data_IF_971740894116
#
_entry.id   IF_971740894116
#
_cell.length_a   1.000
_cell.length_b   1.000
_cell.length_c   1.000
_cell.angle_alpha   90.00
_cell.angle_beta   90.00
_cell.angle_gamma   90.00
#
_symmetry.space_group_name_H-M   'P 1'
#
loop_
_entity.id
_entity.type
_entity.pdbx_description
1 polymer ?
#
# COMPACT_ATOMS: atom_id res chain seq x y z
N UNK A 1 18.85 4.65 19.64
CA UNK A 1 19.38 5.36 18.41
C UNK A 1 20.07 4.77 17.60
N UNK A 2 19.31 4.13 16.89
CA UNK A 2 20.13 2.66 15.58
C UNK A 2 19.99 3.56 14.08
N UNK A 3 21.06 4.61 13.91
CA UNK A 3 21.03 4.83 12.73
C UNK A 3 21.47 3.71 11.45
N UNK A 4 20.43 3.67 10.61
CA UNK A 4 20.53 3.04 9.30
C UNK A 4 22.64 2.84 8.89
N UNK A 5 23.49 2.08 8.76
CA UNK A 5 24.43 2.17 7.94
C UNK A 5 24.48 2.06 6.71
N UNK A 6 23.26 2.52 6.09
CA UNK A 6 23.06 2.69 4.21
C UNK A 6 22.16 3.89 3.89
N UNK A 7 22.95 4.62 3.00
CA UNK A 7 22.24 5.75 3.20
C UNK A 7 21.13 5.74 1.77
N UNK A 8 19.89 6.75 2.08
CA UNK A 8 19.29 6.21 0.72
C UNK A 8 19.38 6.92 -0.42
N UNK A 9 18.95 5.99 -1.36
CA UNK A 9 19.24 6.57 -2.62
C UNK A 9 18.98 7.90 -2.98
N UNK A 10 19.35 9.07 -4.42
CA UNK A 10 19.25 10.37 -4.35
C UNK A 10 17.70 10.46 -4.45
N UNK A 11 16.87 11.06 -3.59
CA UNK A 11 15.44 11.48 -4.01
C UNK A 11 14.89 10.52 -3.22
N UNK A 12 14.68 10.01 -2.45
CA UNK A 12 14.24 9.22 -1.37
C UNK A 12 14.71 9.54 0.10
N UNK A 13 13.99 9.72 0.75
CA UNK A 13 13.83 10.86 2.33
C UNK A 13 13.39 9.81 3.08
N UNK A 14 12.52 8.52 2.85
CA UNK A 14 11.85 7.72 4.03
C UNK A 14 12.51 6.41 4.15
N UNK A 15 12.80 5.57 4.45
CA UNK A 15 13.02 3.90 4.52
C UNK A 15 11.37 2.92 4.34
N UNK A 16 11.54 2.26 3.85
CA UNK A 16 10.14 1.47 3.22
C UNK A 16 10.52 -0.02 3.78
N UNK A 17 9.46 -0.89 4.67
CA UNK A 17 9.77 -2.33 4.74
C UNK A 17 7.90 -2.48 4.24
N UNK A 18 8.32 -3.58 3.38
CA UNK A 18 7.51 -4.25 2.72
C UNK A 18 7.47 -5.51 2.97
N UNK A 19 6.22 -6.48 3.40
CA UNK A 19 6.05 -7.75 3.42
C UNK A 19 5.56 -8.17 2.30
N UNK A 20 5.83 -9.21 1.45
CA UNK A 20 5.06 -10.19 1.23
C UNK A 20 4.26 -11.11 1.47
N UNK A 21 3.06 -11.37 0.73
CA UNK A 21 2.01 -12.56 2.22
C UNK A 21 1.47 -13.27 0.44
N UNK A 22 1.71 -14.94 0.92
CA UNK A 22 1.11 -15.42 -0.40
C UNK A 22 -0.11 -16.06 -0.18
N UNK A 23 -1.19 -15.15 -0.33
CA UNK A 23 -2.18 -15.84 -0.36
C UNK A 23 -3.16 -16.49 -0.96
N UNK A 24 -3.97 -17.35 -0.86
CA UNK A 24 -4.79 -17.89 -1.78
C UNK A 24 -5.55 -16.70 -3.10
N UNK A 25 -5.60 -16.19 -3.03
CA UNK A 25 -5.86 -14.74 -3.70
C UNK A 25 -4.51 -14.26 -4.67
N UNK A 26 -3.78 -15.02 -4.27
CA UNK A 26 -2.49 -14.37 -5.33
C UNK A 26 -1.43 -13.09 -4.19
N UNK A 27 -0.32 -13.25 -4.66
CA UNK A 27 0.71 -12.73 -3.72
C UNK A 27 0.43 -11.33 -3.08
N UNK A 28 0.32 -10.89 -2.26
CA UNK A 28 -0.44 -9.96 -1.85
C UNK A 28 0.75 -9.39 -0.88
N UNK A 29 1.28 -7.86 -1.14
CA UNK A 29 2.19 -7.13 -0.57
C UNK A 29 2.28 -5.85 0.09
N UNK A 30 2.25 -5.90 1.76
CA UNK A 30 2.06 -4.40 2.46
C UNK A 30 3.05 -4.17 2.96
N UNK A 31 2.61 -2.22 2.63
CA UNK A 31 3.76 -1.75 2.47
C UNK A 31 4.07 -0.81 3.98
N UNK A 32 4.50 -0.15 4.44
CA UNK A 32 4.74 0.02 5.66
C UNK A 32 4.84 -0.55 7.37
N UNK A 33 5.43 -1.47 7.34
CA UNK A 33 5.55 -2.66 8.53
C UNK A 33 5.77 -2.11 9.32
N UNK A 34 7.06 -1.08 9.37
CA UNK A 34 8.10 -1.37 10.55
C UNK A 34 8.85 -0.03 10.97
N UNK A 35 8.89 1.12 9.89
CA UNK A 35 9.78 2.39 9.70
C UNK A 35 8.60 3.77 9.94
N UNK A 36 7.43 3.76 9.75
CA UNK A 36 7.26 5.05 9.80
C UNK A 36 5.66 4.94 11.07
N UNK A 37 5.61 5.54 12.13
CA UNK A 37 4.52 5.27 12.80
C UNK A 37 3.50 5.63 12.57
N UNK A 38 3.42 7.50 11.66
CA UNK A 38 2.17 7.74 10.97
C UNK A 38 3.00 8.74 10.53
N UNK A 39 3.24 7.84 8.90
CA UNK A 39 4.03 8.76 7.85
C UNK A 39 3.17 10.17 7.25
N UNK A 40 3.43 10.77 6.80
CA UNK A 40 3.14 11.97 5.87
C UNK A 40 2.36 11.36 4.83
N UNK A 41 1.64 12.04 3.89
CA UNK A 41 0.70 11.59 2.50
C UNK A 41 2.09 11.75 2.06
N UNK A 42 3.53 12.40 1.55
CA UNK A 42 4.59 12.95 0.88
C UNK A 42 5.24 11.64 0.99
N UNK A 43 5.70 11.32 2.20
CA UNK A 43 5.78 9.56 3.00
C UNK A 43 5.56 8.08 2.10
N UNK A 44 4.05 8.36 2.38
CA UNK A 44 3.08 7.34 2.10
C UNK A 44 3.50 7.50 0.19
N UNK A 45 3.57 8.82 -0.09
CA UNK A 45 3.74 8.75 -1.49
C UNK A 45 5.18 7.93 -2.20
N UNK A 46 6.29 8.32 -1.37
CA UNK A 46 7.40 7.94 -1.91
C UNK A 46 6.97 6.30 -1.34
N UNK A 47 6.74 5.75 -0.27
CA UNK A 47 6.88 4.46 0.15
C UNK A 47 6.02 3.77 -1.00
N UNK A 48 5.07 4.36 -0.92
CA UNK A 48 4.11 3.69 -2.37
C UNK A 48 4.81 3.37 -4.01
N UNK A 49 5.65 4.61 -4.51
CA UNK A 49 6.42 4.21 -5.29
C UNK A 49 7.54 3.18 -5.03
N UNK A 50 8.34 3.49 -4.35
CA UNK A 50 9.12 2.32 -3.91
C UNK A 50 8.51 0.87 -3.69
N UNK A 51 7.43 0.69 -3.07
CA UNK A 51 6.70 -0.75 -3.25
C UNK A 51 6.41 -1.25 -4.60
N UNK A 52 5.98 -0.02 -5.45
CA UNK A 52 5.81 -0.57 -7.24
C UNK A 52 6.45 -0.83 -7.84
N UNK A 53 8.47 0.14 -7.59
CA UNK A 53 9.40 -0.19 -8.13
C UNK A 53 9.32 -1.41 -7.89
N UNK A 54 9.76 -2.21 -6.80
CA UNK A 54 10.10 -3.25 -6.11
C UNK A 54 9.57 -4.38 -6.57
N UNK A 55 8.04 -4.38 -7.21
CA UNK A 55 7.00 -4.93 -7.37
C UNK A 55 7.16 -5.80 -8.61
N UNK A 56 7.77 -4.38 -9.14
CA UNK A 56 7.61 -4.17 -10.61
C UNK A 56 9.25 -5.00 -11.03
N UNK A 57 10.35 -5.07 -10.17
CA UNK A 57 11.41 -6.45 -9.96
C UNK A 57 11.11 -7.71 -9.87
N UNK A 58 9.96 -7.94 -9.62
CA UNK A 58 9.57 -9.34 -9.19
C UNK A 58 8.96 -9.94 -10.49
N UNK A 59 8.87 -8.79 -11.52
CA UNK A 59 8.17 -8.97 -12.96
C UNK A 59 6.27 -8.76 -12.73
N UNK A 60 6.20 -8.45 -11.87
CA UNK A 60 4.50 -8.23 -11.21
C UNK A 60 4.30 -7.19 -11.32
N UNK A 61 3.08 -6.87 -12.31
CA UNK A 61 2.26 -5.90 -12.77
C UNK A 61 1.59 -4.60 -11.23
N UNK A 62 2.62 -4.01 -10.97
CA UNK A 62 1.63 -3.16 -9.25
C UNK A 62 0.22 -2.99 -9.77
N UNK A 63 -0.71 -3.09 -8.69
CA UNK A 63 -1.53 -3.05 -8.38
C UNK A 63 -1.76 -2.33 -7.31
N UNK A 64 -1.84 -1.32 -7.21
CA UNK A 64 -2.01 0.10 -5.12
C UNK A 64 -3.49 -0.28 -5.15
N UNK A 65 -3.27 -0.58 -4.17
CA UNK A 65 -4.52 0.31 -2.66
C UNK A 65 -4.61 1.15 -1.69
N UNK A 66 -4.94 2.05 -1.99
CA UNK A 66 -4.58 3.21 -0.70
C UNK A 66 -5.47 2.81 0.45
N UNK A 67 -5.22 2.18 1.47
CA UNK A 67 -6.15 1.55 2.54
C UNK A 67 -6.66 3.18 3.51
N UNK A 68 -7.84 2.90 4.05
CA UNK A 68 -8.59 3.75 5.12
C UNK A 68 -9.51 2.94 5.36
N UNK A 69 -10.00 3.54 6.78
CA UNK A 69 -11.34 3.00 7.43
C UNK A 69 -12.45 3.81 6.89
N UNK A 70 -12.07 4.86 5.36
CA UNK A 70 -13.21 5.33 4.63
C UNK A 70 -13.24 4.92 3.44
N UNK A 71 -13.97 4.95 2.24
CA UNK A 71 -14.42 4.41 1.22
C UNK A 71 -14.73 5.72 0.51
N UNK A 72 -14.04 5.94 -0.45
CA UNK A 72 -14.13 7.14 -1.42
C UNK A 72 -14.60 8.24 -0.84
N UNK A 73 -14.42 9.00 0.34
CA UNK A 73 -14.91 10.02 1.04
C UNK A 73 -16.46 9.81 1.93
N UNK A 74 -16.44 8.16 1.81
CA UNK A 74 -17.49 7.71 3.07
C UNK A 74 -17.47 8.48 4.59
N UNK A 75 -16.22 8.77 4.42
CA UNK A 75 -16.50 9.56 6.08
C UNK A 75 -15.07 10.88 5.95
N UNK A 76 -15.62 11.84 6.31
CA UNK A 76 -14.00 12.85 6.12
C UNK A 76 -13.36 12.91 7.37
N UNK A 77 -12.09 12.21 7.54
CA UNK A 77 -11.61 11.55 8.42
C UNK A 77 -9.85 12.04 8.06
N UNK A 78 -9.14 12.57 9.59
CA UNK A 78 -7.75 13.06 8.87
C UNK A 78 -7.26 11.59 8.13
N UNK A 79 -7.05 10.04 8.86
CA UNK A 79 -6.67 9.32 7.25
C UNK A 79 -7.01 9.39 6.33
N UNK A 80 -8.77 9.06 5.89
CA UNK A 80 -9.32 9.09 4.73
C UNK A 80 -8.14 10.54 3.37
N UNK A 81 -8.44 12.02 4.38
CA UNK A 81 -7.90 12.89 3.18
C UNK A 81 -6.63 13.20 3.66
N UNK A 82 -5.71 11.95 4.40
CA UNK A 82 -4.58 11.57 4.17
C UNK A 82 -3.89 10.61 2.84
N UNK A 83 -5.09 9.78 2.98
CA UNK A 83 -4.49 8.95 1.65
C UNK A 83 -5.02 9.61 0.30
N UNK A 84 -6.30 10.33 0.39
CA UNK A 84 -6.27 11.05 -1.08
C UNK A 84 -4.95 12.21 -1.19
N UNK A 85 -4.80 12.35 -0.29
CA UNK A 85 -3.04 13.60 -0.49
C UNK A 85 -2.40 12.83 -1.21
N UNK A 86 -2.13 11.34 -0.43
CA UNK A 86 -1.22 10.29 -1.08
C UNK A 86 -1.78 9.94 -2.74
N UNK A 87 -2.64 9.74 -2.93
CA UNK A 87 -3.43 9.15 -4.28
C UNK A 87 -2.98 10.77 -5.45
N UNK A 88 -3.23 11.77 -4.94
CA UNK A 88 -2.60 12.73 -6.03
C UNK A 88 -1.02 13.39 -6.29
N UNK A 89 -0.51 12.98 -5.34
CA UNK A 89 0.82 12.91 -5.46
C UNK A 89 1.75 11.85 -5.73
N UNK A 90 0.70 11.01 -5.55
CA UNK A 90 1.21 9.23 -6.99
C UNK A 90 1.02 9.67 -7.65
N UNK A 91 -0.38 9.97 -8.46
CA UNK A 91 -0.85 9.89 -9.55
C UNK A 91 0.20 11.33 -10.29
N UNK A 92 0.37 12.68 -9.96
CA UNK A 92 1.33 13.87 -10.41
C UNK A 92 2.48 12.83 -10.77
N UNK A 93 3.34 11.95 -9.62
CA UNK A 93 4.73 11.70 -9.57
C UNK A 93 4.63 10.21 -10.92
N UNK A 94 3.51 9.13 -11.15
CA UNK A 94 3.95 7.94 -11.82
C UNK A 94 2.56 7.83 -12.32
N UNK A 95 1.76 8.72 -13.46
CA UNK A 95 0.14 8.55 -13.54
C UNK A 95 0.01 7.33 -14.50
N UNK A 96 0.71 6.71 -15.06
CA UNK A 96 0.70 5.07 -15.32
C UNK A 96 0.43 4.05 -14.29
N UNK A 97 0.79 4.40 -13.34
CA UNK A 97 0.64 3.24 -12.29
C UNK A 97 -0.80 3.04 -11.95
N UNK A 98 -1.21 1.80 -11.76
CA UNK A 98 -2.35 1.39 -11.41
C UNK A 98 -2.31 1.44 -9.81
N UNK A 99 -3.09 2.68 -9.57
CA UNK A 99 -3.42 3.06 -7.86
C UNK A 99 -4.85 3.58 -7.99
N UNK A 100 -5.74 3.34 -6.80
CA UNK A 100 -6.64 3.93 -6.93
C UNK A 100 -6.95 4.10 -4.83
N UNK A 101 -8.03 4.44 -4.79
CA UNK A 101 -7.93 4.51 -3.04
C UNK A 101 -8.86 6.31 -2.86
N UNK A 102 -8.99 6.45 -1.80
CA UNK A 102 -8.95 5.64 -0.02
C UNK A 102 -9.91 4.62 -0.58
N UNK A 103 -9.97 3.39 0.20
CA UNK A 103 -10.80 2.26 -0.23
C UNK A 103 -10.70 1.19 1.21
N UNK A 104 -11.24 1.14 1.58
CA UNK A 104 -11.93 -0.51 2.11
C UNK A 104 -10.81 -2.24 2.09
N UNK A 105 -10.47 -2.33 2.65
CA UNK A 105 -9.56 -4.01 2.38
C UNK A 105 -10.24 -4.68 1.75
N UNK A 106 -11.92 -4.82 1.48
CA UNK A 106 -12.39 -5.20 0.91
C UNK A 106 -12.91 -5.32 -0.79
N UNK A 107 -12.75 -3.58 -0.73
CA UNK A 107 -12.53 -3.31 -1.77
C UNK A 107 -11.50 -3.72 -2.87
N UNK A 108 -10.30 -3.46 -1.83
CA UNK A 108 -9.25 -3.37 -2.85
C UNK A 108 -8.57 -4.75 -3.27
N UNK A 109 -9.44 -5.52 -2.38
CA UNK A 109 -8.96 -7.38 -2.69
C UNK A 109 -10.03 -7.74 -3.46
N UNK A 110 -11.25 -7.49 -3.92
CA UNK A 110 -12.16 -8.12 -4.53
C UNK A 110 -13.01 -7.39 -4.67
N UNK A 111 -12.51 -7.30 -6.66
CA UNK A 111 -12.91 -6.05 -7.65
C UNK A 111 -14.65 -6.32 -8.19
N UNK A 112 -15.23 -6.53 -7.51
CA UNK A 112 -17.08 -6.77 -7.60
C UNK A 112 -16.80 -5.43 -6.40
N UNK A 113 -17.09 -6.05 -5.42
CA UNK A 113 -17.04 -4.94 -4.36
C UNK A 113 -16.33 -3.42 -4.82
N UNK A 114 -15.50 -3.63 -5.34
CA UNK A 114 -14.86 -2.34 -5.84
C UNK A 114 -16.06 -1.52 -6.84
N UNK A 115 -16.14 -2.09 -8.02
CA UNK A 115 -17.42 -2.10 -9.04
C UNK A 115 -17.95 -1.08 -8.61
N UNK A 116 -19.12 -2.02 -7.57
CA UNK A 116 -20.45 -1.98 -7.05
C UNK A 116 -20.03 0.15 -6.21
N UNK A 117 -18.96 0.03 -5.54
CA UNK A 117 -18.90 1.54 -4.67
C UNK A 117 -18.28 2.65 -6.07
N UNK A 118 -17.08 2.37 -6.71
CA UNK A 118 -16.46 2.94 -7.81
C UNK A 118 -16.45 2.42 -9.18
N UNK A 119 -17.60 2.01 -10.04
CA UNK A 119 -17.40 1.72 -11.31
C UNK A 119 -16.10 2.62 -12.10
N UNK A 120 -15.63 3.55 -11.54
CA UNK A 120 -14.52 3.95 -12.47
C UNK A 120 -13.54 3.87 -12.20
N UNK A 121 -13.19 3.23 -11.26
CA UNK A 121 -11.72 2.63 -10.70
C UNK A 121 -10.59 2.42 -11.78
N UNK A 122 -9.49 2.79 -12.13
CA UNK A 122 -8.63 2.51 -12.89
C UNK A 122 -8.13 1.32 -12.28
N UNK A 123 -7.96 0.45 -10.98
CA UNK A 123 -7.39 -1.02 -10.68
C UNK A 123 -8.19 -2.02 -11.46
N UNK A 124 -7.95 -3.12 -11.64
CA UNK A 124 -8.38 -4.12 -12.10
C UNK A 124 -8.07 -5.56 -11.64
N UNK A 125 -9.20 -5.99 -11.11
CA UNK A 125 -8.61 -7.08 -10.41
C UNK A 125 -8.24 -6.98 -8.90
N UNK A 126 -7.58 -7.86 -8.26
CA UNK A 126 -7.64 -7.71 -6.78
C UNK A 126 -6.17 -6.90 -6.63
N UNK A 127 -6.02 -5.93 -6.07
CA UNK A 127 -4.77 -5.27 -5.76
C UNK A 127 -4.00 -6.34 -4.79
N UNK A 128 -2.54 -6.17 -5.75
CA UNK A 128 -1.41 -6.72 -5.06
C UNK A 128 -0.75 -6.07 -4.26
N UNK A 129 -0.51 -4.78 -4.03
CA UNK A 129 -0.04 -3.68 -3.08
C UNK A 129 -1.29 -3.38 -2.37
N UNK A 130 -1.07 -3.52 -0.71
CA UNK A 130 -1.55 -2.69 0.09
C UNK A 130 -1.27 -1.70 0.74
N UNK A 131 -1.02 -0.07 0.73
CA UNK A 131 -0.21 0.41 1.34
C UNK A 131 -1.79 1.40 2.29
N UNK A 132 -0.64 1.36 3.64
CA UNK A 132 -1.65 0.91 4.85
C UNK A 132 -1.38 2.18 5.46
N UNK A 133 -2.50 3.42 5.84
CA UNK A 133 -2.75 4.44 6.91
C UNK A 133 -1.45 4.85 7.21
N UNK A 134 -1.07 3.98 8.46
CA UNK A 134 0.01 3.96 9.92
C UNK A 134 0.72 2.53 9.81
N UNK A 135 1.60 2.11 10.40
CA UNK A 135 2.11 1.37 11.20
C UNK A 135 1.33 0.24 11.99
N UNK A 136 0.41 0.72 12.87
CA UNK A 136 -0.28 0.11 13.99
C UNK A 136 -1.36 -0.97 12.60
N UNK A 137 -2.08 -0.20 11.60
CA UNK A 137 -2.63 -0.68 10.48
C UNK A 137 -2.16 -1.79 9.58
N UNK A 138 -0.76 -1.58 9.69
CA UNK A 138 0.20 -2.48 8.64
C UNK A 138 0.36 -3.79 9.47
N UNK A 139 0.74 -3.95 10.61
CA UNK A 139 1.36 -4.97 11.90
C UNK A 139 0.22 -5.36 11.78
N UNK A 140 -0.91 -5.12 12.34
CA UNK A 140 -2.41 -5.81 12.57
C UNK A 140 -3.03 -6.98 12.08
N UNK A 141 -2.57 -6.16 10.17
CA UNK A 141 -3.48 -6.55 8.96
C UNK A 141 -2.19 -8.02 8.79
N UNK A 142 -0.81 -7.54 8.95
CA UNK A 142 -0.12 -8.27 8.35
C UNK A 142 0.27 -9.73 9.61
N UNK A 143 0.09 -9.56 10.59
CA UNK A 143 -0.01 -10.71 11.49
C UNK A 143 -1.49 -10.99 11.61
N UNK A 144 -2.50 -10.80 11.33
CA UNK A 144 -3.63 -11.45 10.98
C UNK A 144 -3.55 -12.14 9.58
N UNK A 145 -3.45 -11.75 8.21
CA UNK A 145 -3.55 -12.26 7.50
C UNK A 145 -2.51 -12.94 7.37
N UNK A 146 -1.04 -13.04 7.82
CA UNK A 146 0.23 -14.55 8.22
C UNK A 146 -0.56 -15.58 9.03
N UNK A 147 -1.00 -14.96 10.09
CA UNK A 147 -1.69 -16.23 10.77
C UNK A 147 -2.73 -17.29 10.20
N UNK A 148 -3.56 -16.23 9.30
CA UNK A 148 -4.24 -17.10 8.87
C UNK A 148 -4.50 -17.65 7.57
N UNK A 149 -3.19 -16.98 6.64
CA UNK A 149 -2.85 -17.54 5.55
C UNK A 149 -1.57 -18.75 5.81
N UNK A 150 -1.48 -19.72 5.42
CA UNK A 150 -0.82 -21.35 5.75
C UNK A 150 1.20 -20.54 5.41
N UNK A 151 1.61 -19.83 4.52
CA UNK A 151 2.56 -19.79 3.87
C UNK A 151 2.56 -18.48 3.84
N UNK A 152 2.72 -17.64 4.74
CA UNK A 152 3.82 -16.07 4.60
C UNK A 152 5.28 -15.98 4.02
N UNK A 153 5.57 -15.54 3.21
CA UNK A 153 7.22 -15.71 3.12
C UNK A 153 7.51 -13.86 3.29
N UNK A 154 8.12 -13.27 3.90
CA UNK A 154 8.58 -11.87 3.84
C UNK A 154 9.64 -11.89 3.10
N UNK A 155 9.74 -10.79 2.00
CA UNK A 155 10.49 -10.30 1.04
C UNK A 155 10.93 -9.03 1.49
N UNK A 156 12.07 -8.74 1.84
CA UNK A 156 13.10 -7.72 1.42
C UNK A 156 12.96 -5.75 2.72
N UNK A 157 13.79 -5.46 3.28
CA UNK A 157 13.55 -4.13 3.59
C UNK A 157 13.91 -2.66 1.89
N UNK A 158 13.44 -2.08 1.84
CA UNK A 158 13.77 -1.24 0.99
C UNK A 158 13.77 0.16 0.92
#
# INVERSE_FOLDING_TARGET
MVQPLFGYRDGVSTAGAMNALLLPSGNTFIADTYVNHDPSPEELAEITLMAAESVRRFGIEPRVALLSHSNFGSADCPSASKMRKTLELVKARAPELMIDGEMHGDAALVESIRNDRMPDSPLKGAANILVMPNMEAARISYNLLRVSSSEGVTVGRC
#
